data_IF_100709903969
#
_entry.id   IF_100709903969
#
_cell.length_a   1.000
_cell.length_b   1.000
_cell.length_c   1.000
_cell.angle_alpha   90.00
_cell.angle_beta   90.00
_cell.angle_gamma   90.00
#
_symmetry.space_group_name_H-M   'P 1'
#
loop_
_entity.id
_entity.type
_entity.pdbx_description
1 polymer ?
#
# COMPACT_ATOMS: atom_id res chain seq x y z
N UNK A 1 16.46 21.90 -10.51
CA UNK A 1 16.59 21.48 -9.28
C UNK A 1 15.28 19.96 -9.03
N UNK A 2 15.94 18.96 -9.08
CA UNK A 2 14.85 17.56 -8.76
C UNK A 2 14.42 18.10 -7.31
N UNK A 3 13.11 18.58 -6.77
CA UNK A 3 13.26 18.04 -5.52
C UNK A 3 12.98 17.10 -5.32
N UNK A 4 13.67 16.44 -4.28
CA UNK A 4 13.39 14.98 -4.07
C UNK A 4 12.05 14.70 -3.33
N UNK A 5 10.90 13.71 -4.07
CA UNK A 5 9.77 13.33 -3.81
C UNK A 5 9.99 12.96 -2.47
N UNK A 6 9.71 12.94 -0.94
CA UNK A 6 9.83 12.63 -0.26
C UNK A 6 8.27 12.25 0.18
N UNK A 7 8.19 10.91 0.75
CA UNK A 7 7.07 10.38 1.18
C UNK A 7 6.09 11.11 2.10
N UNK A 8 5.03 11.69 2.15
CA UNK A 8 4.40 12.60 3.42
C UNK A 8 2.55 12.28 3.10
N UNK A 9 2.12 12.40 4.27
CA UNK A 9 0.67 12.80 3.85
C UNK A 9 0.04 13.71 4.85
N UNK A 10 -0.54 14.53 4.00
CA UNK A 10 -1.11 15.97 4.34
C UNK A 10 -2.38 15.35 4.88
N UNK A 11 -2.88 16.16 5.46
CA UNK A 11 -4.62 15.99 6.48
C UNK A 11 -4.93 17.66 6.62
N UNK A 12 -6.17 17.41 5.51
CA UNK A 12 -7.31 18.70 5.58
C UNK A 12 -8.70 18.66 5.60
N UNK A 13 -9.32 19.82 6.20
CA UNK A 13 -10.66 19.59 5.95
C UNK A 13 -11.44 20.92 5.51
N UNK A 14 -12.91 20.38 4.74
CA UNK A 14 -13.01 21.23 4.14
C UNK A 14 -13.97 21.97 5.04
N UNK A 15 -13.99 23.13 5.53
CA UNK A 15 -14.16 24.11 6.71
C UNK A 15 -16.25 24.47 6.20
N UNK A 16 -16.32 24.33 5.16
CA UNK A 16 -18.07 24.50 4.91
C UNK A 16 -18.55 22.88 4.53
N UNK A 17 -17.88 22.40 4.66
CA UNK A 17 -18.53 20.84 4.67
C UNK A 17 -18.08 19.69 6.06
N UNK A 18 -18.97 19.13 6.52
CA UNK A 18 -18.41 17.85 7.51
C UNK A 18 -17.61 16.66 6.86
N UNK A 19 -17.06 17.23 5.83
CA UNK A 19 -15.59 15.88 5.03
C UNK A 19 -14.25 16.38 5.72
N UNK A 20 -13.52 15.70 5.70
CA UNK A 20 -12.17 15.52 6.07
C UNK A 20 -11.36 14.72 4.98
N UNK A 21 -10.50 15.27 4.27
CA UNK A 21 -9.39 14.69 2.95
C UNK A 21 -8.36 14.18 3.73
N UNK A 22 -7.34 13.72 2.95
CA UNK A 22 -5.96 13.16 2.88
C UNK A 22 -5.29 12.99 1.65
N UNK A 23 -4.10 13.33 1.31
CA UNK A 23 -3.26 12.96 0.44
C UNK A 23 -2.36 12.56 0.97
N UNK A 24 -1.81 12.11 0.01
CA UNK A 24 -0.26 11.11 0.63
C UNK A 24 0.58 10.53 -0.76
N UNK A 25 1.68 10.64 -0.50
CA UNK A 25 2.74 10.37 -1.82
C UNK A 25 3.34 8.97 -1.15
N UNK A 26 3.92 7.88 -1.13
CA UNK A 26 4.71 6.83 -0.54
C UNK A 26 5.72 6.22 -1.97
N UNK A 27 6.49 7.10 -2.63
CA UNK A 27 7.40 6.94 -3.81
C UNK A 27 8.65 6.03 -3.04
N UNK A 28 9.16 6.73 -1.96
CA UNK A 28 10.54 5.96 -1.17
C UNK A 28 10.57 4.80 -0.56
N UNK A 29 9.08 4.91 0.49
CA UNK A 29 8.70 3.47 0.72
C UNK A 29 8.40 2.54 -0.25
N UNK A 30 7.55 2.35 -0.80
CA UNK A 30 7.34 1.47 -2.12
C UNK A 30 8.60 1.11 -2.89
N UNK A 31 9.42 1.73 -3.27
CA UNK A 31 10.35 1.66 -3.50
C UNK A 31 11.71 0.38 -2.53
N UNK A 32 11.60 0.93 -1.32
CA UNK A 32 12.32 -0.11 -0.73
C UNK A 32 11.27 -1.28 -0.15
N UNK A 33 10.03 -1.40 -0.25
CA UNK A 33 9.13 -2.56 -0.04
C UNK A 33 9.46 -3.48 -1.08
N UNK A 34 9.80 -3.02 -2.45
CA UNK A 34 10.04 -3.50 -3.39
C UNK A 34 11.18 -4.03 -3.33
N UNK A 35 12.25 -3.10 -3.12
CA UNK A 35 13.80 -3.79 -2.90
C UNK A 35 13.74 -5.15 -2.36
N UNK A 36 14.75 -5.53 -3.09
CA UNK A 36 15.11 -6.96 -2.79
C UNK A 36 13.96 -8.19 -3.33
N UNK A 37 13.79 -8.27 -3.61
CA UNK A 37 12.16 -8.72 -4.45
C UNK A 37 11.67 -8.66 -5.86
N UNK A 38 12.10 -10.08 -6.86
CA UNK A 38 11.94 -9.47 -8.15
C UNK A 38 10.10 -9.81 -8.79
N UNK A 39 9.31 -9.14 -7.78
CA UNK A 39 8.30 -8.95 -8.31
C UNK A 39 7.55 -9.03 -9.59
N UNK A 40 6.35 -9.84 -10.56
CA UNK A 40 6.20 -9.19 -11.33
C UNK A 40 5.51 -8.15 -11.46
N UNK A 41 5.48 -6.85 -12.77
CA UNK A 41 4.71 -5.84 -12.47
C UNK A 41 3.05 -5.99 -12.07
N UNK A 42 2.05 -6.76 -11.70
CA UNK A 42 1.05 -6.63 -11.36
C UNK A 42 0.64 -6.97 -9.78
N UNK A 43 2.40 -7.61 -9.30
CA UNK A 43 1.97 -7.68 -7.75
C UNK A 43 2.85 -6.55 -7.58
N UNK A 44 3.34 -5.87 -8.38
CA UNK A 44 4.57 -4.21 -7.24
C UNK A 44 3.05 -3.41 -7.20
N UNK A 45 2.24 -3.61 -8.37
CA UNK A 45 0.90 -2.84 -8.69
C UNK A 45 0.00 -2.85 -7.11
N UNK A 46 -0.03 -3.88 -7.10
CA UNK A 46 -1.02 -4.21 -5.70
C UNK A 46 -0.44 -4.32 -4.65
N UNK A 47 0.87 -4.20 -4.39
CA UNK A 47 1.38 -3.97 -3.11
C UNK A 47 1.61 -2.24 -3.03
N UNK A 48 1.81 -1.86 -4.44
CA UNK A 48 1.54 -0.21 -4.19
C UNK A 48 0.01 0.24 -3.61
N UNK A 49 -0.55 -0.10 -4.54
CA UNK A 49 -2.38 0.15 -3.77
C UNK A 49 -2.35 0.01 -2.14
N UNK A 50 -2.08 -1.44 -1.79
CA UNK A 50 -2.18 -1.45 -0.62
C UNK A 50 -1.20 -0.74 0.21
N UNK A 51 -0.32 -0.11 0.17
CA UNK A 51 0.71 0.66 1.16
C UNK A 51 -0.12 1.91 0.98
N UNK A 52 -0.61 2.72 -0.02
CA UNK A 52 -1.41 3.99 0.19
C UNK A 52 -2.77 3.84 0.74
N UNK A 53 -3.51 2.47 0.37
CA UNK A 53 -4.74 2.14 1.02
C UNK A 53 -4.33 2.29 2.48
N UNK A 54 -3.42 1.08 2.80
CA UNK A 54 -3.07 1.66 4.47
C UNK A 54 -2.29 2.52 5.00
N UNK A 55 -1.79 3.23 4.89
CA UNK A 55 -1.41 4.98 5.00
C UNK A 55 -2.40 5.53 5.14
N UNK A 56 -3.54 5.68 4.27
CA UNK A 56 -4.43 6.64 4.22
C UNK A 56 -4.97 6.09 5.73
N UNK A 57 -5.78 4.62 5.81
CA UNK A 57 -6.42 3.44 6.90
C UNK A 57 -5.66 4.35 8.51
N UNK A 58 -4.55 3.80 8.13
CA UNK A 58 -3.41 4.20 9.42
C UNK A 58 -4.07 5.76 10.15
N UNK A 59 -3.87 7.04 9.11
CA UNK A 59 -3.95 8.04 9.31
C UNK A 59 -5.60 8.43 10.12
N UNK A 60 -6.64 7.46 9.47
CA UNK A 60 -7.99 8.00 10.35
C UNK A 60 -8.22 7.16 12.12
N UNK A 61 -6.76 6.57 12.10
CA UNK A 61 -6.73 5.72 13.62
C UNK A 61 -6.71 6.93 14.99
N UNK A 62 -8.20 6.46 16.02
CA UNK A 62 -8.02 7.61 16.90
C UNK A 62 -7.05 7.37 17.95
N UNK A 63 -6.42 6.10 18.09
CA UNK A 63 -5.55 5.28 19.08
C UNK A 63 -3.56 4.95 18.40
N UNK A 64 -3.15 4.76 19.18
CA UNK A 64 -1.63 3.99 18.91
C UNK A 64 -1.58 2.59 18.80
N UNK A 65 -1.25 2.40 17.64
CA UNK A 65 -1.06 0.66 17.54
C UNK A 65 -0.71 0.73 15.90
N UNK A 66 -0.83 -0.58 15.74
CA UNK A 66 -0.55 -0.96 14.20
C UNK A 66 -1.96 -1.45 13.73
N UNK A 67 -1.96 -1.52 12.07
CA UNK A 67 -2.62 -2.06 11.15
C UNK A 67 -1.94 -3.20 9.96
N UNK A 68 -2.77 -3.94 9.98
CA UNK A 68 -2.16 -4.74 8.86
C UNK A 68 -3.59 -5.08 7.73
N UNK A 69 -3.60 -4.70 6.65
CA UNK A 69 -4.08 -4.67 5.16
C UNK A 69 -3.73 -5.62 4.45
N UNK A 70 -4.54 -6.65 4.17
CA UNK A 70 -3.94 -7.97 3.14
C UNK A 70 -5.11 -8.48 2.38
N UNK A 71 -4.76 -9.03 1.56
CA UNK A 71 -5.71 -9.53 0.45
C UNK A 71 -5.07 -11.37 0.54
N UNK A 72 -5.72 -11.95 0.54
CA UNK A 72 -5.68 -13.56 0.84
C UNK A 72 -6.53 -13.98 -0.40
N UNK A 73 -6.24 -15.27 -0.77
CA UNK A 73 -6.89 -16.00 -1.56
C UNK A 73 -5.89 -17.37 -2.60
N UNK A 74 -6.66 -18.46 -3.15
CA UNK A 74 -6.12 -19.06 -4.03
C UNK A 74 -5.64 -18.97 -5.44
N UNK A 75 -5.37 -17.90 -5.63
CA UNK A 75 -4.77 -17.20 -6.65
C UNK A 75 -3.27 -17.59 -6.52
N UNK A 76 -2.89 -17.13 -7.94
CA UNK A 76 -1.23 -17.26 -8.50
C UNK A 76 -0.59 -16.23 -6.85
N UNK A 77 -1.19 -15.49 -6.37
CA UNK A 77 -0.57 -14.37 -5.33
C UNK A 77 -1.91 -14.95 -4.45
N UNK A 78 -0.86 -15.97 -3.41
CA UNK A 78 -2.09 -16.22 -2.19
C UNK A 78 -1.90 -15.16 -1.04
N UNK A 79 -0.94 -14.41 -0.79
CA UNK A 79 -0.83 -13.10 -0.07
C UNK A 79 0.00 -11.99 -0.23
N UNK A 80 -1.11 -10.82 -0.47
CA UNK A 80 -0.22 -9.49 -0.12
C UNK A 80 -0.68 -8.88 1.01
N UNK A 81 0.78 -8.44 1.90
CA UNK A 81 0.43 -7.66 3.39
C UNK A 81 1.11 -6.27 3.10
N UNK A 82 0.23 -5.57 3.59
CA UNK A 82 1.04 -4.38 3.97
C UNK A 82 0.79 -3.83 5.69
N UNK A 83 1.77 -4.04 6.62
CA UNK A 83 1.19 -3.36 8.06
C UNK A 83 2.09 -1.93 7.73
N UNK A 84 1.09 -1.20 9.13
CA UNK A 84 1.69 0.25 8.72
C UNK A 84 1.74 0.50 10.81
N UNK A 85 1.41 1.40 10.88
CA UNK A 85 1.53 1.71 12.53
C UNK A 85 1.36 3.70 12.58
N UNK A 86 0.36 4.04 13.20
CA UNK A 86 -0.42 5.52 13.69
C UNK A 86 1.01 6.28 13.04
N UNK A 87 2.62 5.98 13.21
CA UNK A 87 3.89 6.86 13.21
C UNK A 87 3.96 6.85 11.34
N UNK A 88 2.96 6.51 10.48
CA UNK A 88 3.05 5.68 9.17
C UNK A 88 4.47 5.08 8.89
N UNK A 89 4.92 4.14 9.84
CA UNK A 89 6.25 3.43 9.43
C UNK A 89 5.28 2.22 8.90
N UNK A 90 5.91 2.13 7.79
CA UNK A 90 5.15 0.62 6.63
C UNK A 90 6.06 -0.33 6.33
N UNK A 91 5.70 -1.45 6.66
CA UNK A 91 6.44 -2.74 6.01
C UNK A 91 5.30 -3.33 5.03
N UNK A 92 6.00 -4.55 3.94
CA UNK A 92 5.03 -5.32 3.18
C UNK A 92 5.82 -6.14 2.34
N UNK A 93 5.14 -7.51 2.13
CA UNK A 93 5.23 -8.62 1.02
C UNK A 93 4.45 -8.94 0.50
N UNK A 94 4.91 -9.63 -0.46
CA UNK A 94 3.63 -10.45 -1.17
C UNK A 94 4.15 -12.21 -1.14
N UNK A 95 3.09 -12.82 -1.31
CA UNK A 95 3.57 -14.24 -1.52
C UNK A 95 2.90 -14.74 -2.81
N UNK A 96 4.09 -15.14 -3.58
CA UNK A 96 3.87 -15.46 -5.36
C UNK A 96 3.93 -17.31 -5.18
N UNK A 97 3.02 -17.96 -5.55
CA UNK A 97 2.93 -19.64 -6.10
C UNK A 97 2.33 -19.84 -7.26
N UNK A 98 2.48 -19.35 -8.46
CA UNK A 98 2.22 -19.54 -9.30
C UNK A 98 2.31 -18.90 -10.52
N UNK A 99 2.07 -19.08 -11.80
CA UNK A 99 2.38 -18.11 -13.09
C UNK A 99 1.33 -16.83 -12.26
N UNK A 100 2.15 -15.49 -13.15
CA UNK A 100 1.51 -14.33 -12.93
C UNK A 100 1.06 -14.01 -14.23
N UNK A 101 0.17 -13.69 -15.00
CA UNK A 101 0.34 -13.39 -16.37
C UNK A 101 0.56 -11.48 -16.52
N UNK A 102 0.90 -11.26 -17.36
CA UNK A 102 1.67 -9.89 -17.97
C UNK A 102 0.44 -9.02 -17.32
N UNK A 103 -0.77 -9.14 -17.81
CA UNK A 103 -1.73 -7.89 -17.35
C UNK A 103 -2.66 -8.44 -16.22
N UNK A 104 -2.80 -9.47 -15.10
CA UNK A 104 -3.22 -10.26 -14.35
C UNK A 104 -4.32 -8.77 -14.09
N UNK A 105 -5.06 -8.71 -13.43
CA UNK A 105 -5.96 -8.30 -12.85
C UNK A 105 -6.55 -8.70 -11.34
N UNK A 106 -6.81 -7.82 -10.59
CA UNK A 106 -7.02 -8.25 -9.15
C UNK A 106 -6.93 -9.48 -8.89
N UNK A 107 -8.09 -9.85 -9.27
CA UNK A 107 -9.17 -11.16 -9.55
C UNK A 107 -7.87 -12.49 -9.56
N UNK A 108 -7.67 -11.99 -11.24
CA UNK A 108 -6.79 -13.28 -11.55
C UNK A 108 -5.78 -13.21 -10.77
N UNK A 109 -4.94 -11.80 -10.01
CA UNK A 109 -3.72 -12.40 -8.78
C UNK A 109 -4.09 -12.95 -7.73
N UNK A 110 -5.33 -13.07 -6.85
CA UNK A 110 -5.55 -13.14 -5.63
C UNK A 110 -6.41 -14.60 -5.80
N UNK A 111 -7.70 -14.74 -6.95
CA UNK A 111 -8.83 -15.88 -6.56
C UNK A 111 -10.09 -14.98 -6.94
#
# INVERSE_FOLDING_TARGET
>A
MIMPQHDQLHRYLFENFAVRGELVTVSETRQQILENHDYPQPVKNVLAELLVATSLLTATLKFDGDITVQLQGDGPMSLAVINGNNKQQMRGVARVQGEIPENADLKTLVG
#
